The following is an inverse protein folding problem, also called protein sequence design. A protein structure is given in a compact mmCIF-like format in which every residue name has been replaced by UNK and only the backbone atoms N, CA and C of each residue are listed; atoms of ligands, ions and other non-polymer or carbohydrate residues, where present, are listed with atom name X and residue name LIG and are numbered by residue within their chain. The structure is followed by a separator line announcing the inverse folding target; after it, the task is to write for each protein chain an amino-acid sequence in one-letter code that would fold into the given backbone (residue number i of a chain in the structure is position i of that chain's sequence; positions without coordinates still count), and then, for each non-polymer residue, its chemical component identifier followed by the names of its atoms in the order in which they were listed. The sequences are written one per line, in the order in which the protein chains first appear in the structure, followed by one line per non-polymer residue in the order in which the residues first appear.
data_IF_996107175495
#
_entry.id   IF_996107175495
#
_cell.length_a   1.000
_cell.length_b   1.000
_cell.length_c   1.000
_cell.angle_alpha   90.00
_cell.angle_beta   90.00
_cell.angle_gamma   90.00
#
_symmetry.space_group_name_H-M   'P 1'
#
loop_
_entity.id
_entity.type
_entity.pdbx_description
1 polymer ?
#
# COMPACT_ATOMS: atom_id res chain seq x y z
N UNK A 1 -17.09 20.19 24.36
CA UNK A 1 -16.28 19.47 25.10
C UNK A 1 -14.92 20.97 25.42
N UNK A 2 -14.56 21.81 24.96
CA UNK A 2 -13.79 22.51 25.15
C UNK A 2 -14.54 24.14 25.41
N UNK A 3 -15.65 24.14 25.29
CA UNK A 3 -17.04 25.06 25.63
C UNK A 3 -17.06 24.76 26.77
N UNK A 4 -17.90 23.39 27.03
CA UNK A 4 -18.23 22.86 28.15
C UNK A 4 -17.36 22.69 29.42
N UNK A 5 -16.54 22.93 29.27
CA UNK A 5 -14.82 23.12 30.16
C UNK A 5 -15.02 24.67 30.48
N UNK A 6 -16.00 25.49 30.05
CA UNK A 6 -15.56 27.16 30.31
C UNK A 6 -14.22 27.59 29.56
N UNK A 7 -14.06 27.06 28.53
CA UNK A 7 -13.24 28.08 27.83
C UNK A 7 -13.86 28.89 26.79
N UNK A 8 -13.14 29.91 26.80
CA UNK A 8 -13.92 31.19 25.73
C UNK A 8 -13.40 30.69 24.38
N UNK A 9 -15.09 31.54 23.32
CA UNK A 9 -14.74 30.88 22.11
C UNK A 9 -13.51 31.40 21.10
N UNK A 10 -12.67 32.44 21.63
CA UNK A 10 -11.46 32.56 20.74
C UNK A 10 -10.69 32.47 21.88
N UNK A 11 -10.19 31.14 22.52
CA UNK A 11 -9.67 31.31 23.53
C UNK A 11 -7.89 30.62 22.61
N UNK A 12 -7.18 30.76 22.76
CA UNK A 12 -5.89 30.36 21.98
C UNK A 12 -5.43 29.42 21.59
N UNK A 13 -5.51 28.06 23.02
CA UNK A 13 -5.31 26.87 22.98
C UNK A 13 -6.68 26.57 22.76
N UNK A 14 -7.49 26.21 22.20
CA UNK A 14 -8.84 26.12 21.67
C UNK A 14 -8.69 25.99 20.44
N UNK A 15 -8.32 27.35 19.77
CA UNK A 15 -8.17 27.45 18.04
C UNK A 15 -7.10 26.59 17.67
N UNK A 16 -5.62 26.55 18.59
CA UNK A 16 -4.26 26.32 18.06
C UNK A 16 -4.91 24.76 18.23
N UNK A 17 -5.62 23.78 18.95
CA UNK A 17 -5.96 22.54 19.09
C UNK A 17 -7.08 22.37 17.75
N UNK A 18 -8.12 23.05 17.20
CA UNK A 18 -8.37 22.98 16.21
C UNK A 18 -8.06 23.21 14.87
N UNK A 19 -6.95 24.11 14.60
CA UNK A 19 -6.04 23.49 13.65
C UNK A 19 -5.15 22.45 13.51
N UNK A 20 -4.83 21.86 14.87
CA UNK A 20 -3.94 20.56 14.39
C UNK A 20 -4.80 19.88 14.04
N UNK A 21 -6.22 19.43 14.59
CA UNK A 21 -7.33 18.67 14.61
C UNK A 21 -7.75 18.68 12.84
N UNK A 22 -7.65 20.00 12.67
CA UNK A 22 -8.21 20.08 11.18
C UNK A 22 -7.37 19.40 9.68
N UNK A 23 -5.51 19.69 10.39
CA UNK A 23 -4.69 19.54 9.85
C UNK A 23 -4.69 17.73 9.87
N UNK A 24 -5.26 16.92 10.81
CA UNK A 24 -4.68 15.64 11.04
C UNK A 24 -6.16 15.13 10.12
N UNK A 25 -7.35 15.63 10.28
CA UNK A 25 -8.20 15.33 9.33
C UNK A 25 -7.92 15.47 7.82
N UNK A 26 -7.39 15.71 7.51
CA UNK A 26 -6.84 16.10 5.94
C UNK A 26 -5.88 14.43 5.85
N UNK A 27 -5.15 14.39 6.74
CA UNK A 27 -4.06 12.85 6.53
C UNK A 27 -5.06 12.03 6.43
N UNK A 28 -6.24 11.92 6.94
CA UNK A 28 -6.72 10.43 7.09
C UNK A 28 -7.52 10.64 5.41
N UNK A 29 -7.39 11.69 4.01
CA UNK A 29 -7.42 11.75 2.87
C UNK A 29 -6.64 11.44 2.12
N UNK A 30 -5.28 11.44 2.81
CA UNK A 30 -3.82 11.00 2.49
C UNK A 30 -2.91 12.07 2.42
N UNK A 31 -3.43 13.68 2.83
CA UNK A 31 -2.62 14.92 2.60
C UNK A 31 -1.53 15.18 3.31
N UNK A 32 -0.92 15.54 3.47
CA UNK A 32 0.24 15.89 4.22
C UNK A 32 0.48 17.41 4.29
N UNK A 33 -0.16 18.69 3.60
CA UNK A 33 -0.59 19.20 4.03
C UNK A 33 -1.86 19.98 3.32
N UNK A 34 -2.04 21.39 3.41
CA UNK A 34 -3.09 21.70 2.68
C UNK A 34 -3.02 23.45 2.28
N UNK A 35 -3.82 23.91 1.63
CA UNK A 35 -3.44 25.61 0.89
C UNK A 35 -4.31 26.39 2.48
N UNK A 36 -3.24 27.15 2.70
CA UNK A 36 -3.52 28.56 3.69
C UNK A 36 -4.96 29.08 3.96
N UNK A 37 -5.39 29.17 2.85
CA UNK A 37 -6.75 29.84 2.82
C UNK A 37 -8.12 28.26 2.71
N UNK A 38 -7.71 27.43 2.22
CA UNK A 38 -8.62 26.45 2.21
C UNK A 38 -8.66 25.83 4.26
N UNK A 39 -8.10 25.94 5.05
CA UNK A 39 -7.06 25.60 6.19
C UNK A 39 -8.68 26.33 7.29
N UNK A 40 -7.93 28.35 6.76
CA UNK A 40 -8.48 29.26 7.85
C UNK A 40 -10.01 28.66 7.54
N UNK A 41 -10.40 28.49 6.22
CA UNK A 41 -12.09 28.69 6.00
C UNK A 41 -12.36 26.94 6.84
N UNK A 42 -12.08 26.13 6.59
CA UNK A 42 -12.61 25.05 7.59
C UNK A 42 -12.23 25.14 9.16
N UNK A 43 -11.31 25.94 9.56
CA UNK A 43 -11.45 25.77 11.17
C UNK A 43 -12.39 27.13 11.26
N UNK A 44 -12.48 27.84 10.73
CA UNK A 44 -13.57 28.94 10.83
C UNK A 44 -15.11 28.23 11.17
N UNK A 45 -15.25 27.37 10.32
CA UNK A 45 -16.35 26.75 10.19
C UNK A 45 -16.82 25.81 11.49
N UNK A 46 -15.22 25.17 11.90
CA UNK A 46 -15.25 23.88 12.71
C UNK A 46 -15.42 24.85 13.83
N UNK A 47 -14.74 25.67 14.58
CA UNK A 47 -14.89 26.02 15.86
C UNK A 47 -15.65 27.45 15.84
N UNK A 48 -15.96 28.30 14.90
CA UNK A 48 -17.25 29.41 14.87
C UNK A 48 -16.40 30.45 15.03
N UNK A 49 -15.07 30.73 14.97
CA UNK A 49 -14.12 31.49 15.24
C UNK A 49 -14.17 32.93 14.21
N UNK A 50 -13.48 34.12 14.43
CA UNK A 50 -13.06 35.06 13.25
C UNK A 50 -11.62 34.61 12.84
N UNK A 51 -11.61 35.16 11.75
CA UNK A 51 -10.14 34.97 10.86
C UNK A 51 -9.03 35.38 11.41
N UNK A 52 -8.88 36.30 11.88
CA UNK A 52 -8.19 37.37 12.59
C UNK A 52 -7.42 36.31 13.57
N UNK A 53 -8.27 35.83 14.70
CA UNK A 53 -7.99 35.01 15.62
C UNK A 53 -7.12 33.43 15.17
N UNK A 54 -7.48 33.08 13.71
CA UNK A 54 -6.91 31.88 13.32
C UNK A 54 -5.94 32.24 12.45
N UNK A 55 -5.54 33.33 12.11
CA UNK A 55 -4.04 33.71 11.48
C UNK A 55 -3.04 34.06 12.68
N UNK A 56 -3.59 35.13 13.79
CA UNK A 56 -2.43 35.55 14.89
C UNK A 56 -2.65 33.68 15.51
N UNK A 57 -3.08 32.81 15.84
CA UNK A 57 -3.07 31.75 16.03
C UNK A 57 -2.09 30.57 15.14
N UNK A 58 -1.88 30.70 13.67
CA UNK A 58 -1.00 30.08 12.75
C UNK A 58 0.29 30.79 13.10
N UNK A 59 0.17 32.07 13.12
CA UNK A 59 1.85 32.75 13.41
C UNK A 59 2.52 32.37 14.54
N UNK A 60 1.35 32.39 16.01
CA UNK A 60 2.29 32.02 17.36
C UNK A 60 2.43 29.81 16.57
N UNK A 61 2.08 29.47 16.52
CA UNK A 61 2.02 28.09 16.22
C UNK A 61 3.66 28.00 14.98
N UNK A 62 3.57 28.83 13.55
CA UNK A 62 4.96 28.67 13.30
C UNK A 62 5.97 28.88 14.42
N UNK A 63 5.88 30.26 15.04
CA UNK A 63 6.76 30.67 15.57
C UNK A 63 7.45 29.60 16.70
N UNK A 64 6.69 28.75 17.21
CA UNK A 64 6.72 27.37 17.93
C UNK A 64 7.41 26.36 17.30
N UNK A 65 7.51 26.13 15.90
CA UNK A 65 7.61 25.39 14.96
C UNK A 65 6.38 24.17 15.37
N UNK A 66 5.36 24.56 15.30
CA UNK A 66 4.35 23.31 15.77
C UNK A 66 3.32 22.85 13.83
N UNK A 67 3.87 24.11 13.30
CA UNK A 67 3.55 24.65 11.71
C UNK A 67 4.64 24.72 10.92
N UNK A 68 4.73 24.34 9.75
CA UNK A 68 5.66 24.86 8.28
C UNK A 68 4.26 25.77 7.50
N UNK A 69 5.01 27.15 7.19
CA UNK A 69 4.24 27.52 6.04
C UNK A 69 5.12 27.51 4.76
N UNK A 70 4.77 27.22 3.65
CA UNK A 70 5.63 27.39 2.44
C UNK A 70 4.89 27.53 1.34
N UNK A 71 5.51 28.28 0.54
CA UNK A 71 5.24 29.40 -0.56
C UNK A 71 5.50 28.66 -1.97
N UNK A 72 4.53 27.85 -2.51
CA UNK A 72 4.52 27.17 -3.62
C UNK A 72 3.49 27.56 -4.82
N UNK A 73 4.29 28.16 -6.04
CA UNK A 73 3.85 28.76 -7.36
C UNK A 73 2.42 29.94 -6.66
N UNK A 74 2.79 30.78 -5.86
CA UNK A 74 2.20 32.40 -5.08
C UNK A 74 0.86 31.20 -4.47
N UNK A 75 1.04 30.21 -4.09
CA UNK A 75 0.08 29.89 -2.83
C UNK A 75 0.64 29.52 -1.94
N UNK A 76 0.26 29.89 -0.29
CA UNK A 76 0.75 29.35 0.62
C UNK A 76 0.25 27.91 1.18
N UNK A 77 0.75 27.29 1.73
CA UNK A 77 1.06 25.75 1.96
C UNK A 77 1.09 25.41 3.58
N UNK A 78 0.37 25.17 4.46
CA UNK A 78 0.39 24.83 5.47
C UNK A 78 0.28 23.09 5.85
N UNK A 79 1.93 22.83 6.34
CA UNK A 79 1.97 21.50 7.27
C UNK A 79 1.75 21.44 8.79
N UNK A 80 1.74 20.20 9.34
CA UNK A 80 2.19 19.54 10.88
C UNK A 80 3.71 20.16 10.78
N UNK A 81 4.50 20.46 11.50
CA UNK A 81 6.01 20.01 11.25
C UNK A 81 6.37 19.04 11.18
N UNK A 82 5.81 17.68 11.79
CA UNK A 82 6.54 16.66 11.55
C UNK A 82 5.86 15.70 10.35
N UNK A 83 5.52 16.32 9.21
CA UNK A 83 5.19 15.77 8.04
C UNK A 83 5.96 16.83 7.01
N UNK A 84 6.36 18.14 7.14
CA UNK A 84 6.78 18.36 6.75
C UNK A 84 8.32 17.93 6.68
N UNK A 85 9.11 17.50 8.29
CA UNK A 85 10.11 17.04 8.01
C UNK A 85 10.45 15.79 7.78
N UNK A 86 9.84 15.33 7.56
CA UNK A 86 9.22 13.51 6.95
C UNK A 86 9.34 13.88 5.62
N UNK A 87 9.43 14.59 5.14
CA UNK A 87 8.83 14.34 3.47
C UNK A 87 10.62 15.24 3.12
N UNK A 88 10.63 16.33 3.78
CA UNK A 88 11.97 16.75 3.65
C UNK A 88 13.23 15.56 3.92
N UNK A 89 13.43 15.23 5.15
CA UNK A 89 14.30 14.22 5.26
C UNK A 89 14.22 12.77 3.95
N UNK A 90 12.97 12.73 4.10
CA UNK A 90 12.87 11.36 2.73
C UNK A 90 13.29 12.22 1.30
N UNK A 91 13.39 12.93 0.98
CA UNK A 91 14.08 13.85 -0.23
C UNK A 91 15.60 13.83 -0.50
N UNK A 92 15.97 14.77 1.23
CA UNK A 92 17.64 14.46 1.02
C UNK A 92 18.12 13.26 0.99
N UNK A 93 17.14 12.31 1.91
CA UNK A 93 18.27 11.44 2.18
C UNK A 93 18.16 10.02 0.88
N UNK A 94 17.24 9.97 0.00
CA UNK A 94 16.90 9.66 -1.45
C UNK A 94 18.37 10.31 -2.00
N UNK A 95 18.28 11.38 -2.45
CA UNK A 95 19.24 11.69 -3.08
C UNK A 95 20.63 11.51 -2.39
N UNK A 96 20.46 11.98 -1.65
CA UNK A 96 22.14 11.21 -0.52
C UNK A 96 22.45 9.74 -0.80
N UNK A 97 21.39 9.12 -0.95
CA UNK A 97 21.65 7.28 -1.27
C UNK A 97 21.94 7.36 -2.87
N UNK A 98 21.43 8.06 -3.36
CA UNK A 98 21.68 8.31 -5.05
C UNK A 98 22.81 8.32 -5.68
N UNK A 99 23.11 9.65 -4.89
CA UNK A 99 24.42 10.32 -5.24
C UNK A 99 25.75 9.93 -4.96
N UNK A 100 25.67 8.98 -3.84
CA UNK A 100 26.84 8.25 -3.68
C UNK A 100 27.46 7.24 -4.35
N UNK A 101 29.16 8.08 -4.23
CA UNK A 101 29.61 7.88 -5.43
C UNK A 101 30.56 6.28 -5.73
N UNK A 102 30.42 5.62 -4.25
CA UNK A 102 31.16 4.31 -4.22
C UNK A 102 30.03 3.15 -4.52
N UNK A 103 28.91 2.58 -5.71
CA UNK A 103 28.19 1.90 -5.78
C UNK A 103 28.95 0.75 -6.27
N UNK A 104 28.00 -0.40 -5.12
CA UNK A 104 28.13 -1.80 -5.22
C UNK A 104 27.36 -2.18 -6.76
N UNK A 105 28.69 -2.68 -7.91
CA UNK A 105 28.44 -2.92 -9.08
C UNK A 105 28.83 -4.38 -9.53
N UNK A 106 28.26 -4.91 -9.76
CA UNK A 106 28.90 -6.40 -10.33
C UNK A 106 29.54 -5.68 -12.03
N UNK A 107 30.71 -6.35 -11.60
CA UNK A 107 31.42 -6.36 -12.71
C UNK A 107 31.26 -6.51 -14.11
N UNK A 108 30.62 -8.08 -14.09
CA UNK A 108 30.67 -8.92 -15.52
C UNK A 108 28.82 -9.02 -15.82
N UNK A 109 28.32 -7.89 -15.42
CA UNK A 109 26.58 -8.27 -15.10
C UNK A 109 26.33 -8.81 -16.54
N UNK A 110 26.51 -8.16 -17.51
CA UNK A 110 26.19 -9.23 -18.55
C UNK A 110 26.10 -10.59 -19.30
N UNK A 111 27.35 -10.75 -18.33
CA UNK A 111 27.52 -12.26 -18.35
C UNK A 111 26.58 -12.94 -17.26
N UNK A 112 26.26 -12.42 -16.02
CA UNK A 112 25.56 -13.11 -15.46
C UNK A 112 23.59 -13.53 -15.39
N UNK A 113 23.70 -11.78 -16.35
CA UNK A 113 22.54 -11.69 -16.86
C UNK A 113 22.36 -12.88 -17.99
N UNK A 114 23.26 -13.70 -19.00
CA UNK A 114 22.92 -14.42 -19.73
C UNK A 114 23.13 -16.03 -19.17
N UNK A 115 23.73 -16.14 -17.75
CA UNK A 115 24.03 -17.20 -17.23
C UNK A 115 22.35 -17.56 -16.22
N UNK A 116 22.04 -16.34 -15.85
CA UNK A 116 20.38 -16.90 -15.53
C UNK A 116 19.54 -17.02 -16.44
N UNK A 117 18.95 -16.09 -17.52
CA UNK A 117 18.70 -16.43 -18.19
C UNK A 117 18.62 -18.08 -18.96
N UNK A 118 20.14 -18.69 -19.30
CA UNK A 118 20.26 -20.11 -19.28
C UNK A 118 19.63 -20.53 -18.62
N UNK A 119 19.71 -20.64 -17.16
CA UNK A 119 19.43 -21.51 -15.68
C UNK A 119 17.91 -21.91 -16.02
N UNK A 120 17.14 -20.45 -15.91
CA UNK A 120 15.95 -20.37 -15.44
C UNK A 120 15.23 -20.55 -16.35
N UNK A 121 15.25 -20.41 -17.72
CA UNK A 121 15.22 -21.07 -19.18
C UNK A 121 13.48 -19.45 -19.01
N UNK A 122 14.10 -18.40 -18.89
CA UNK A 122 13.64 -17.54 -18.69
C UNK A 122 13.70 -16.27 -19.73
N UNK A 123 13.13 -16.06 -20.43
CA UNK A 123 13.50 -14.60 -21.67
C UNK A 123 12.32 -13.72 -20.82
N UNK A 124 13.66 -12.55 -21.02
CA UNK A 124 13.53 -11.20 -19.67
C UNK A 124 13.32 -10.14 -21.44
N UNK A 125 11.86 -9.64 -21.32
CA UNK A 125 11.62 -8.47 -22.35
C UNK A 125 12.68 -7.45 -22.05
N UNK A 126 12.52 -6.67 -22.86
CA UNK A 126 13.66 -5.45 -22.51
C UNK A 126 13.49 -4.59 -21.91
N UNK A 127 12.40 -3.89 -21.45
CA UNK A 127 12.34 -3.38 -20.44
C UNK A 127 12.63 -4.20 -19.19
N UNK A 128 12.22 -5.32 -19.15
CA UNK A 128 12.90 -5.63 -17.85
C UNK A 128 14.54 -5.86 -17.52
N UNK A 129 14.62 -6.46 -18.66
CA UNK A 129 16.10 -5.85 -19.13
C UNK A 129 16.95 -4.91 -18.58
N UNK A 130 16.01 -3.63 -19.14
CA UNK A 130 16.70 -2.03 -18.66
C UNK A 130 16.45 -2.08 -17.22
N UNK A 131 15.73 -2.49 -16.78
CA UNK A 131 15.08 -2.11 -14.79
C UNK A 131 16.56 -2.86 -14.51
N UNK A 132 16.49 -4.29 -14.54
CA UNK A 132 18.17 -5.01 -13.76
C UNK A 132 19.25 -4.57 -14.56
N UNK A 133 19.43 -3.88 -15.15
CA UNK A 133 20.66 -3.13 -15.56
C UNK A 133 20.78 -1.57 -14.58
N UNK A 134 19.40 -1.21 -14.94
CA UNK A 134 19.24 0.30 -13.98
C UNK A 134 19.67 -0.26 -12.48
N UNK A 135 19.22 -1.13 -12.36
CA UNK A 135 19.44 -2.01 -10.25
C UNK A 135 21.12 -2.21 -10.46
N UNK A 136 21.69 -2.83 -11.29
CA UNK A 136 23.25 -2.61 -11.20
C UNK A 136 23.92 -1.44 -11.14
N UNK A 137 23.25 -0.41 -12.00
CA UNK A 137 24.07 1.27 -12.69
C UNK A 137 23.45 2.20 -11.27
N UNK A 138 22.84 1.88 -10.94
CA UNK A 138 22.32 3.17 -9.51
C UNK A 138 22.39 2.59 -8.38
N UNK A 139 22.12 3.35 -7.17
CA UNK A 139 22.07 3.54 -5.89
C UNK A 139 20.84 3.10 -5.42
N UNK A 140 19.79 4.19 -5.89
CA UNK A 140 18.06 4.09 -5.73
C UNK A 140 17.80 3.52 -7.13
N UNK A 141 16.63 2.50 -7.08
CA UNK A 141 15.87 2.89 -8.70
C UNK A 141 14.65 2.74 -8.08
N UNK A 142 13.86 2.84 -9.21
CA UNK A 142 12.14 2.40 -9.01
C UNK A 142 11.95 1.42 -10.22
N UNK A 143 11.10 0.28 -10.08
CA UNK A 143 10.27 0.05 -10.81
C UNK A 143 9.01 -0.13 -10.85
N UNK A 144 7.99 0.66 -11.72
CA UNK A 144 6.41 0.85 -11.87
C UNK A 144 5.72 0.04 -13.08
N UNK A 145 5.10 -0.40 -12.74
CA UNK A 145 3.86 -0.95 -13.77
C UNK A 145 2.76 -1.70 -13.13
N UNK A 146 1.93 -2.22 -14.12
CA UNK A 146 0.66 -2.62 -13.62
C UNK A 146 0.90 -4.23 -13.40
N UNK A 147 -0.56 -4.63 -12.92
CA UNK A 147 -0.66 -6.14 -12.84
C UNK A 147 -0.21 -7.00 -14.27
N UNK A 148 0.45 -8.20 -14.19
CA UNK A 148 1.23 -8.92 -14.98
C UNK A 148 2.23 -8.64 -16.02
N UNK A 149 2.98 -7.05 -15.81
CA UNK A 149 3.86 -6.81 -16.23
C UNK A 149 5.56 -7.35 -16.00
N UNK A 150 5.29 -8.27 -14.81
CA UNK A 150 6.44 -9.12 -14.66
C UNK A 150 7.51 -8.76 -13.45
N UNK A 151 6.79 -8.00 -12.61
CA UNK A 151 7.74 -7.37 -11.23
C UNK A 151 8.05 -8.05 -10.59
N UNK A 152 7.95 -9.00 -10.37
CA UNK A 152 8.04 -10.76 -9.39
C UNK A 152 9.08 -11.16 -9.86
N UNK A 153 9.52 -11.18 -11.29
CA UNK A 153 10.54 -11.57 -12.77
C UNK A 153 11.75 -11.34 -12.25
N UNK A 154 11.26 -9.25 -12.52
CA UNK A 154 12.63 -8.81 -11.86
C UNK A 154 13.08 -9.33 -10.54
N UNK A 155 12.25 -8.80 -9.50
CA UNK A 155 12.89 -9.12 -8.19
C UNK A 155 13.34 -10.44 -8.09
N UNK A 156 13.01 -11.83 -8.63
CA UNK A 156 13.61 -13.02 -8.69
C UNK A 156 14.88 -12.99 -9.26
N UNK A 157 14.95 -12.43 -10.62
CA UNK A 157 16.31 -11.85 -11.10
C UNK A 157 17.73 -11.67 -10.76
N UNK A 158 17.20 -10.47 -9.79
CA UNK A 158 18.14 -9.57 -9.09
C UNK A 158 18.51 -10.46 -7.62
N UNK A 159 17.68 -10.91 -7.16
CA UNK A 159 17.74 -11.92 -6.15
C UNK A 159 19.49 -12.83 -6.39
N UNK A 160 18.69 -13.58 -7.35
CA UNK A 160 19.60 -14.74 -7.67
C UNK A 160 21.30 -14.20 -8.00
N UNK A 161 21.02 -13.02 -9.29
CA UNK A 161 22.54 -12.58 -9.59
C UNK A 161 23.10 -12.35 -8.54
N UNK A 162 22.31 -11.19 -7.64
CA UNK A 162 23.15 -10.44 -6.79
C UNK A 162 23.20 -11.42 -5.37
N UNK A 163 23.05 -12.62 -5.12
CA UNK A 163 22.99 -13.42 -4.28
C UNK A 163 24.63 -14.37 -4.66
N UNK A 164 24.73 -14.22 -6.23
CA UNK A 164 25.54 -15.29 -6.59
C UNK A 164 27.17 -14.35 -6.78
N UNK A 165 27.01 -13.09 -6.66
CA UNK A 165 28.15 -12.30 -6.10
C UNK A 165 28.14 -11.94 -4.62
N UNK A 166 27.59 -12.95 -4.04
CA UNK A 166 27.80 -13.06 -2.42
C UNK A 166 27.35 -11.44 -1.94
N UNK A 167 26.43 -10.68 -2.49
CA UNK A 167 25.07 -9.49 -1.90
C UNK A 167 24.59 -10.50 -1.77
N UNK A 168 24.08 -9.38 -0.31
CA UNK A 168 23.19 -9.66 0.84
C UNK A 168 22.04 -9.16 0.57
N UNK A 169 20.79 -9.47 -0.68
CA UNK A 169 19.37 -8.90 -0.87
C UNK A 169 18.37 -9.21 0.65
N UNK A 170 17.83 -8.06 1.12
CA UNK A 170 16.98 -8.05 2.19
C UNK A 170 15.53 -7.36 1.27
N UNK A 171 14.39 -8.46 1.98
CA UNK A 171 12.95 -8.46 1.03
C UNK A 171 12.28 -7.70 1.63
N UNK A 172 11.59 -7.18 2.14
CA UNK A 172 10.34 -6.04 2.19
C UNK A 172 8.94 -5.80 1.93
N UNK A 173 8.11 -5.52 2.33
CA UNK A 173 6.63 -4.97 1.87
C UNK A 173 5.86 -4.32 3.11
N UNK A 174 5.18 -3.58 2.80
CA UNK A 174 4.24 -2.70 3.79
C UNK A 174 3.50 -3.94 4.70
N UNK A 175 2.99 -4.95 4.08
CA UNK A 175 1.88 -6.11 4.62
C UNK A 175 2.48 -7.22 5.13
N UNK A 176 1.84 -7.83 5.78
CA UNK A 176 1.78 -9.42 6.17
C UNK A 176 1.86 -9.85 4.96
N UNK A 177 0.43 -9.79 4.25
CA UNK A 177 0.12 -10.56 3.23
C UNK A 177 1.31 -9.94 1.72
N UNK A 178 1.49 -8.82 1.36
CA UNK A 178 2.58 -8.93 0.57
C UNK A 178 3.96 -9.73 1.11
N UNK A 179 4.65 -9.55 2.06
CA UNK A 179 5.80 -9.98 2.60
C UNK A 179 5.54 -11.45 2.45
N UNK A 180 4.42 -11.98 2.75
CA UNK A 180 4.34 -13.30 2.54
C UNK A 180 4.27 -14.17 1.14
N UNK A 181 3.27 -13.45 0.37
CA UNK A 181 3.31 -13.32 -1.08
C UNK A 181 4.71 -13.91 -1.99
N UNK A 182 5.62 -12.38 -1.45
CA UNK A 182 7.04 -12.35 -1.94
C UNK A 182 7.89 -12.94 -1.21
N UNK A 183 7.86 -13.89 -0.10
CA UNK A 183 8.48 -15.02 0.05
C UNK A 183 8.28 -16.05 -1.03
N UNK A 184 6.99 -16.77 -0.92
CA UNK A 184 6.68 -17.86 -1.77
C UNK A 184 7.22 -17.58 -3.57
N UNK A 185 6.70 -16.32 -3.91
CA UNK A 185 7.37 -16.18 -5.06
C UNK A 185 8.47 -15.98 -5.17
N UNK A 186 9.35 -15.63 -4.39
CA UNK A 186 10.92 -15.66 -4.47
C UNK A 186 11.81 -16.91 -4.02
N UNK A 187 10.74 -17.37 -3.08
CA UNK A 187 11.68 -18.51 -2.57
C UNK A 187 12.83 -18.11 -1.39
N UNK A 188 12.34 -17.03 -1.01
CA UNK A 188 13.59 -16.46 0.06
C UNK A 188 12.84 -15.50 0.92
N UNK A 189 13.50 -15.51 2.41
CA UNK A 189 12.50 -14.74 3.73
C UNK A 189 12.29 -13.62 3.33
N UNK A 190 11.24 -12.88 3.23
CA UNK A 190 10.77 -11.52 3.45
C UNK A 190 9.97 -11.04 4.37
N UNK A 191 10.22 -9.69 5.23
CA UNK A 191 9.88 -9.41 6.29
C UNK A 191 8.55 -8.07 5.54
N UNK A 192 7.48 -7.60 6.86
CA UNK A 192 7.04 -6.26 6.81
C UNK A 192 8.00 -5.39 7.14
N UNK A 193 7.89 -3.97 6.49
CA UNK A 193 9.10 -3.12 6.93
C UNK A 193 8.59 -2.73 8.13
N UNK A 194 7.39 -3.26 9.15
CA UNK A 194 7.34 -2.52 10.68
C UNK A 194 8.53 -3.61 10.98
N UNK A 195 8.25 -4.63 10.95
CA UNK A 195 8.97 -6.00 11.85
C UNK A 195 10.32 -5.70 11.37
N UNK A 196 10.80 -5.17 10.05
CA UNK A 196 12.59 -4.94 9.91
C UNK A 196 12.97 -3.88 10.38
N UNK A 197 12.12 -2.93 10.45
CA UNK A 197 12.43 -1.50 11.08
C UNK A 197 12.19 -1.41 12.74
N UNK A 198 12.32 -3.11 13.65
CA UNK A 198 11.46 -2.80 14.69
C UNK A 198 10.64 -2.09 15.43
N UNK A 199 9.67 -1.58 14.44
CA UNK A 199 8.39 -0.12 14.65
C UNK A 199 7.68 -0.44 16.20
N UNK A 200 7.32 -1.38 15.80
CA UNK A 200 5.99 -2.35 16.82
C UNK A 200 6.98 -2.38 18.34
N UNK A 201 7.94 -2.28 18.78
CA UNK A 201 8.05 -2.25 19.89
C UNK A 201 8.37 -0.99 20.51
N UNK A 202 8.16 0.04 20.16
CA UNK A 202 7.66 0.92 20.50
C UNK A 202 6.45 1.28 20.86
N UNK A 203 6.19 1.64 22.33
CA UNK A 203 4.73 1.30 23.15
C UNK A 203 3.55 2.22 22.42
N UNK A 204 2.28 1.45 22.55
CA UNK A 204 0.90 1.72 22.46
C UNK A 204 0.91 3.47 23.07
N UNK A 205 1.43 3.98 24.11
CA UNK A 205 1.60 4.91 25.09
C UNK A 205 1.45 6.46 24.46
N UNK A 206 2.55 6.45 23.09
CA UNK A 206 2.65 7.51 22.56
C UNK A 206 2.12 7.82 21.32
N UNK A 207 0.55 7.44 21.09
CA UNK A 207 0.05 7.82 19.52
C UNK A 207 0.13 9.49 19.14
N UNK A 208 1.52 10.10 19.42
CA UNK A 208 1.88 11.40 19.30
C UNK A 208 2.52 10.70 18.08
N UNK A 209 2.39 11.29 16.38
CA UNK A 209 2.90 11.07 15.45
C UNK A 209 4.10 11.90 15.52
N UNK A 210 5.19 11.19 15.62
CA UNK A 210 6.92 11.24 16.26
C UNK A 210 7.88 10.58 14.84
N UNK A 211 8.45 11.89 14.25
CA UNK A 211 9.54 11.60 13.33
C UNK A 211 10.95 11.16 14.04
N UNK A 212 11.10 11.07 15.26
CA UNK A 212 12.06 10.73 16.26
C UNK A 212 11.88 8.91 16.66
N UNK A 213 11.63 8.68 16.27
CA UNK A 213 11.54 7.01 16.67
C UNK A 213 12.37 6.14 15.86
N UNK A 214 13.42 5.43 17.04
CA UNK A 214 14.47 4.75 16.49
C UNK A 214 14.32 3.85 15.77
N UNK A 215 15.20 3.61 14.58
CA UNK A 215 14.87 2.39 14.21
C UNK A 215 15.60 1.29 14.00
N UNK A 216 15.73 -0.08 14.16
CA UNK A 216 16.89 -1.05 13.68
C UNK A 216 17.28 -0.55 12.30
N UNK A 217 18.82 -0.50 12.03
CA UNK A 217 20.10 -0.73 11.24
C UNK A 217 19.66 -1.68 10.01
N UNK A 218 19.24 -1.36 8.79
CA UNK A 218 18.93 -2.76 7.93
C UNK A 218 20.16 -3.02 7.68
N UNK A 219 20.86 -4.65 7.98
CA UNK A 219 21.92 -5.37 7.51
C UNK A 219 21.94 -5.79 5.68
N UNK A 220 22.29 -4.83 5.13
CA UNK A 220 21.80 -5.64 4.03
C UNK A 220 23.08 -4.49 2.65
N UNK A 221 23.07 -5.53 1.80
CA UNK A 221 23.64 -4.84 0.59
C UNK A 221 23.15 -4.11 -1.06
N UNK A 222 21.29 -4.88 -0.59
CA UNK A 222 20.65 -4.30 -1.49
C UNK A 222 18.89 -4.87 -1.10
N UNK A 223 18.45 -3.65 -0.57
CA UNK A 223 17.18 -3.47 0.11
C UNK A 223 16.30 -3.60 -1.62
N UNK A 224 14.94 -4.17 -1.22
CA UNK A 224 13.98 -4.68 -2.11
C UNK A 224 12.84 -4.25 -1.91
N UNK A 225 11.82 -3.30 -1.94
CA UNK A 225 10.43 -3.07 -0.99
C UNK A 225 9.33 -2.97 -2.20
N UNK A 226 9.09 -4.04 -1.84
CA UNK A 226 7.48 -4.44 -2.85
C UNK A 226 6.24 -3.71 -2.54
N UNK A 227 5.12 -3.46 -3.13
CA UNK A 227 3.89 -2.91 -3.14
C UNK A 227 4.21 -1.62 -2.41
N UNK A 228 4.82 -0.70 -2.66
CA UNK A 228 5.25 0.40 -2.80
C UNK A 228 4.17 1.59 -2.74
N UNK A 229 3.59 1.48 -3.63
CA UNK A 229 2.24 2.50 -3.79
C UNK A 229 1.37 2.49 -1.80
N UNK A 230 1.56 1.34 -1.02
CA UNK A 230 1.10 1.43 0.09
C UNK A 230 1.89 1.92 1.38
N UNK A 231 2.90 2.33 0.92
CA UNK A 231 4.20 2.86 1.65
C UNK A 231 3.91 4.68 1.88
N UNK A 232 3.60 4.96 3.48
CA UNK A 232 2.90 6.64 3.65
C UNK A 232 4.46 7.24 3.63
N UNK A 233 4.76 8.24 3.90
CA UNK A 233 5.84 9.29 4.32
C UNK A 233 6.12 8.85 5.70
N UNK A 234 5.52 8.49 6.69
CA UNK A 234 6.11 8.29 7.70
C UNK A 234 7.19 6.78 7.73
N UNK A 235 6.63 5.81 7.04
CA UNK A 235 6.91 4.58 7.08
C UNK A 235 8.23 4.79 6.14
N UNK A 236 8.21 5.49 4.69
CA UNK A 236 9.55 5.70 4.38
C UNK A 236 10.54 6.44 4.55
N UNK A 237 9.81 7.55 5.82
CA UNK A 237 10.86 8.48 6.57
C UNK A 237 12.14 7.04 7.34
N UNK A 238 11.36 6.25 8.02
CA UNK A 238 11.89 5.47 8.77
C UNK A 238 12.83 4.21 7.95
N UNK A 239 12.06 3.65 6.68
CA UNK A 239 13.46 3.12 5.99
C UNK A 239 14.22 3.67 5.36
N UNK A 240 14.40 5.50 5.17
CA UNK A 240 14.92 5.52 4.71
C UNK A 240 15.99 6.17 5.87
N UNK A 241 15.62 6.01 7.46
CA UNK A 241 16.72 6.37 8.15
C UNK A 241 17.58 5.14 8.65
N UNK A 242 16.58 3.69 8.39
CA UNK A 242 17.40 2.75 8.57
C UNK A 242 18.49 2.44 7.58
N UNK A 243 18.54 2.70 6.67
CA UNK A 243 19.52 2.64 5.21
C UNK A 243 21.18 2.74 5.66
N UNK A 244 22.24 2.04 5.17
CA UNK A 244 23.34 3.15 5.20
C UNK A 244 23.59 3.40 4.44
N UNK A 245 25.06 3.96 3.85
CA UNK A 245 25.36 4.97 2.76
C UNK A 245 26.19 3.49 1.96
N UNK A 246 25.55 3.78 1.13
CA UNK A 246 26.03 2.60 -0.50
C UNK A 246 25.19 1.09 -0.15
N UNK A 247 24.42 1.20 0.42
CA UNK A 247 23.26 0.57 0.13
C UNK A 247 22.40 0.47 -0.49
N UNK A 248 21.75 -0.49 -1.76
CA UNK A 248 21.33 -0.32 -3.23
C UNK A 248 19.70 -0.14 -2.31
N UNK A 249 18.62 1.04 -2.90
CA UNK A 249 17.40 0.47 -2.96
C UNK A 249 16.67 0.60 -4.10
N UNK A 250 15.64 -0.49 -3.99
CA UNK A 250 15.24 -0.75 -4.80
C UNK A 250 13.54 -0.74 -4.51
N UNK A 251 12.73 0.05 -5.51
CA UNK A 251 10.90 0.72 -4.72
C UNK A 251 10.42 -0.13 -5.99
N UNK A 252 9.82 -1.47 -6.01
CA UNK A 252 9.13 -2.04 -6.76
C UNK A 252 7.55 -1.63 -6.33
N UNK A 253 6.68 -1.35 -7.38
CA UNK A 253 5.11 -0.81 -6.55
C UNK A 253 4.11 -0.58 -8.36
N UNK A 254 2.96 -0.17 -8.42
CA UNK A 254 2.61 0.95 -9.27
C UNK A 254 1.34 1.55 -8.60
N UNK A 255 1.62 2.66 -9.64
CA UNK A 255 2.10 4.05 -9.34
C UNK A 255 0.29 4.58 -9.48
N UNK A 256 -0.51 3.24 -10.47
CA UNK A 256 -1.88 3.47 -10.90
C UNK A 256 -2.95 2.81 -10.01
N UNK A 257 -2.28 2.09 -8.75
CA UNK A 257 -2.98 1.35 -7.72
C UNK A 257 -3.40 2.60 -7.01
N UNK A 258 -4.33 2.47 -5.87
CA UNK A 258 -4.52 3.02 -4.56
C UNK A 258 -3.46 3.31 -3.81
N UNK A 259 -3.20 4.73 -3.45
CA UNK A 259 -2.10 5.29 -2.39
C UNK A 259 -2.35 4.82 -1.05
N UNK A 260 -1.47 4.67 -0.57
CA UNK A 260 -1.14 4.59 1.41
C UNK A 260 -2.75 5.24 2.13
N UNK A 261 -3.09 4.22 3.27
CA UNK A 261 -4.01 4.80 3.78
C UNK A 261 -3.39 5.92 4.75
N UNK A 262 -2.04 5.96 4.91
CA UNK A 262 -1.60 6.93 5.69
C UNK A 262 -1.07 8.62 4.92
N UNK A 263 -0.83 9.36 5.08
CA UNK A 263 -0.60 10.47 4.30
C UNK A 263 0.68 10.70 3.28
N UNK A 264 0.77 10.81 2.25
CA UNK A 264 1.74 11.05 1.61
C UNK A 264 1.33 10.08 0.49
N UNK A 265 1.49 10.29 -0.77
CA UNK A 265 1.27 10.09 -2.35
C UNK A 265 3.27 9.43 -2.79
N UNK A 266 4.46 9.01 -1.58
CA UNK A 266 5.58 8.86 -1.61
C UNK A 266 5.93 8.17 -3.42
N UNK A 267 5.63 7.09 -3.42
CA UNK A 267 5.82 6.16 -4.93
C UNK A 267 5.90 7.22 -6.20
N UNK A 268 4.43 8.23 -6.02
CA UNK A 268 3.74 9.15 -7.03
C UNK A 268 5.20 9.96 -7.08
N UNK A 269 5.47 10.56 -6.14
CA UNK A 269 5.79 11.85 -5.39
C UNK A 269 7.31 11.74 -6.20
N UNK A 270 7.92 10.67 -5.55
CA UNK A 270 9.37 10.49 -6.25
C UNK A 270 9.51 10.17 -7.64
N UNK A 271 8.25 9.15 -8.01
CA UNK A 271 8.58 9.39 -10.26
C UNK A 271 7.96 10.32 -10.42
N UNK A 272 7.28 11.36 -10.28
CA UNK A 272 7.24 12.61 -10.67
C UNK A 272 8.16 13.88 -10.69
N UNK A 273 8.81 13.45 -9.40
CA UNK A 273 9.88 14.68 -9.46
C UNK A 273 11.49 14.15 -10.45
N UNK A 274 11.48 13.15 -11.39
CA UNK A 274 12.20 13.00 -12.32
C UNK A 274 13.54 12.81 -11.73
N UNK A 275 13.71 12.66 -10.49
CA UNK A 275 15.11 12.55 -9.53
C UNK A 275 15.97 11.56 -9.48
N UNK A 276 14.65 10.73 -9.72
CA UNK A 276 14.91 9.12 -9.69
C UNK A 276 15.18 7.84 -10.56
N UNK A 277 16.29 7.47 -10.87
CA UNK A 277 16.05 6.24 -11.75
C UNK A 277 14.48 5.86 -11.92
N UNK A 278 13.50 6.08 -12.77
CA UNK A 278 12.55 4.86 -12.81
C UNK A 278 11.95 4.47 -14.03
N UNK A 279 11.87 2.82 -14.15
CA UNK A 279 11.45 2.25 -15.21
C UNK A 279 10.06 2.08 -15.30
N UNK A 280 9.38 2.21 -16.03
CA UNK A 280 8.35 1.89 -16.55
C UNK A 280 7.58 0.73 -17.27
N UNK A 281 7.53 -0.40 -16.72
CA UNK A 281 7.06 -1.84 -17.05
C UNK A 281 5.38 -1.36 -18.32
N UNK A 282 5.41 -1.32 -19.19
CA UNK A 282 3.96 -1.36 -19.77
C UNK A 282 4.14 -1.99 -20.94
N UNK A 283 4.57 -3.49 -20.57
CA UNK A 283 4.43 -4.56 -21.49
C UNK A 283 3.68 -5.76 -20.31
N UNK A 284 2.22 -5.77 -21.03
CA UNK A 284 1.35 -7.23 -20.48
C UNK A 284 2.17 -8.36 -20.94
N UNK A 285 2.40 -9.61 -20.26
CA UNK A 285 2.75 -10.80 -20.86
C UNK A 285 1.81 -11.69 -20.97
N UNK A 286 2.02 -12.45 -22.37
CA UNK A 286 0.71 -12.93 -23.36
C UNK A 286 0.14 -14.18 -22.08
N UNK A 287 0.51 -14.65 -21.09
CA UNK A 287 -0.65 -15.07 -20.31
C UNK A 287 -1.24 -13.99 -19.65
N UNK A 288 -0.97 -13.34 -19.04
CA UNK A 288 -1.82 -11.77 -18.22
C UNK A 288 -2.36 -10.74 -19.44
N UNK A 289 -2.60 -11.31 -20.44
CA UNK A 289 -3.36 -10.72 -21.52
C UNK A 289 -4.40 -11.49 -22.05
N UNK A 290 -4.31 -12.40 -21.77
CA UNK A 290 -5.82 -13.15 -21.62
C UNK A 290 -6.43 -13.33 -20.45
N UNK A 291 -6.19 -12.49 -19.58
CA UNK A 291 -6.78 -12.42 -18.75
C UNK A 291 -7.79 -11.26 -18.72
N UNK A 292 -8.81 -11.66 -18.20
CA UNK A 292 -9.80 -10.00 -18.45
C UNK A 292 -10.07 -9.61 -17.06
N UNK A 293 -9.28 -9.73 -16.32
CA UNK A 293 -9.38 -8.93 -14.88
C UNK A 293 -8.26 -7.76 -14.75
N UNK A 294 -7.03 -8.54 -15.90
CA UNK A 294 -5.76 -7.65 -16.11
C UNK A 294 -6.57 -6.55 -17.32
N UNK A 295 -7.03 -7.48 -18.31
CA UNK A 295 -7.11 -6.23 -19.33
C UNK A 295 -7.86 -5.17 -19.08
N UNK A 296 -9.31 -5.23 -18.49
CA UNK A 296 -10.32 -4.52 -17.55
C UNK A 296 -9.48 -3.46 -16.28
N UNK A 297 -8.49 -4.00 -15.93
CA UNK A 297 -7.50 -3.18 -14.59
C UNK A 297 -7.06 -2.20 -15.22
N UNK A 298 -6.28 -2.01 -16.82
CA UNK A 298 -5.63 -1.35 -17.56
C UNK A 298 -6.85 -0.27 -18.13
N UNK A 299 -7.64 -0.67 -19.04
CA UNK A 299 -8.67 -0.15 -19.70
C UNK A 299 -9.19 0.86 -18.67
N UNK A 300 -9.77 0.65 -17.39
CA UNK A 300 -10.43 1.29 -16.41
C UNK A 300 -9.27 2.27 -16.00
N UNK A 301 -8.11 2.34 -16.12
CA UNK A 301 -6.71 3.32 -15.41
C UNK A 301 -6.72 3.84 -16.70
N UNK A 302 -6.82 3.61 -17.89
CA UNK A 302 -7.22 4.75 -18.71
C UNK A 302 -8.01 5.40 -19.07
N UNK A 303 -9.09 4.85 -18.37
CA UNK A 303 -10.45 6.14 -18.28
C UNK A 303 -11.74 4.90 -19.48
N UNK A 304 -11.18 4.10 -19.80
CA UNK A 304 -11.89 3.04 -20.66
C UNK A 304 -13.07 2.44 -19.94
N UNK A 305 -14.18 1.79 -20.44
CA UNK A 305 -15.02 1.04 -20.14
C UNK A 305 -14.94 -0.47 -19.60
N UNK A 306 -14.92 -1.70 -19.66
CA UNK A 306 -14.84 -2.92 -19.72
C UNK A 306 -14.80 -3.25 -21.21
N UNK A 307 -13.80 -4.45 -21.18
CA UNK A 307 -13.90 -5.06 -22.86
C UNK A 307 -15.21 -5.57 -22.98
N UNK A 308 -16.18 -5.43 -23.95
CA UNK A 308 -17.46 -5.96 -24.55
C UNK A 308 -16.82 -7.44 -25.39
N UNK A 309 -18.28 -8.11 -25.32
CA UNK A 309 -18.43 -8.99 -26.36
C UNK A 309 -17.61 -9.42 -27.60
N UNK A 310 -18.59 -7.91 -28.61
CA UNK A 310 -17.79 -7.73 -29.62
C UNK A 310 -16.51 -7.65 -29.42
N UNK A 311 -16.30 -6.46 -28.90
CA UNK A 311 -14.47 -6.97 -28.88
C UNK A 311 -13.64 -7.51 -28.86
N UNK A 312 -14.18 -8.88 -27.96
CA UNK A 312 -13.32 -9.95 -27.40
C UNK A 312 -13.28 -10.77 -28.98
N UNK A 313 -15.02 -10.77 -29.14
CA UNK A 313 -14.76 -11.57 -31.04
C UNK A 313 -14.03 -10.86 -31.95
N UNK A 314 -13.68 -9.90 -32.30
CA UNK A 314 -13.02 -8.96 -33.18
C UNK A 314 -11.11 -9.14 -33.07
N UNK A 315 -11.00 -9.57 -31.35
CA UNK A 315 -9.77 -9.59 -31.15
C UNK A 315 -9.63 -11.22 -31.62
N UNK A 316 -10.43 -12.13 -31.22
CA UNK A 316 -10.42 -13.53 -31.81
C UNK A 316 -10.19 -13.18 -33.22
N UNK A 317 -10.62 -12.92 -34.06
CA UNK A 317 -10.54 -13.01 -35.72
C UNK A 317 -9.55 -12.36 -36.61
N UNK A 318 -8.95 -11.78 -35.18
CA UNK A 318 -7.47 -10.74 -35.73
C UNK A 318 -6.42 -11.55 -35.38
N UNK A 319 -6.24 -12.21 -34.11
CA UNK A 319 -4.91 -12.92 -33.49
C UNK A 319 -5.84 -14.34 -33.46
N UNK A 320 -4.64 -15.26 -33.95
CA UNK A 320 -5.47 -16.51 -34.03
C UNK A 320 -4.79 -16.66 -33.14
N UNK A 321 -5.23 -17.41 -32.16
CA UNK A 321 -5.67 -18.17 -30.58
C UNK A 321 -5.65 -16.94 -29.53
N UNK A 322 -6.62 -15.94 -29.39
CA UNK A 322 -6.51 -14.68 -28.54
C UNK A 322 -7.99 -15.76 -27.37
N UNK A 323 -7.64 -16.73 -27.20
CA UNK A 323 -9.00 -17.29 -26.44
C UNK A 323 -8.47 -16.84 -24.84
N UNK A 324 -9.28 -15.84 -24.72
CA UNK A 324 -9.80 -14.83 -23.13
C UNK A 324 -10.37 -15.84 -21.86
N UNK A 325 -9.61 -15.64 -20.78
CA UNK A 325 -9.78 -16.49 -20.05
C UNK A 325 -11.45 -15.90 -19.51
N UNK A 326 -12.30 -17.13 -18.53
CA UNK A 326 -13.05 -16.50 -18.21
C UNK A 326 -13.24 -16.29 -16.98
N UNK A 327 -12.43 -15.53 -16.14
CA UNK A 327 -12.12 -14.81 -15.10
C UNK A 327 -12.65 -13.47 -14.16
N UNK A 328 -13.55 -12.67 -15.34
CA UNK A 328 -14.17 -11.66 -14.91
C UNK A 328 -15.74 -11.70 -15.26
N UNK A 329 -16.26 -11.50 -14.09
CA UNK A 329 -17.88 -11.11 -14.25
C UNK A 329 -18.53 -9.73 -13.85
N UNK A 330 -19.30 -8.91 -14.90
CA UNK A 330 -19.89 -7.40 -14.30
C UNK A 330 -21.18 -8.16 -14.33
N UNK A 331 -22.00 -7.60 -13.04
CA UNK A 331 -23.78 -7.71 -12.68
C UNK A 331 -23.56 -6.20 -12.81
N UNK A 332 -24.24 -5.50 -13.92
CA UNK A 332 -24.97 -4.51 -13.52
C UNK A 332 -25.78 -4.14 -12.93
N UNK A 333 -25.84 -3.26 -11.65
CA UNK A 333 -27.03 -3.63 -10.89
C UNK A 333 -27.07 -2.29 -9.83
N UNK A 334 -28.09 -1.30 -10.02
CA UNK A 334 -28.75 -0.11 -8.83
C UNK A 334 -28.98 -0.59 -7.98
N UNK A 335 -29.75 -1.40 -7.73
CA UNK A 335 -30.91 -1.62 -6.07
C UNK A 335 -29.83 -2.09 -5.16
N UNK A 336 -29.48 -1.13 -4.16
CA UNK A 336 -28.88 -1.94 -3.30
C UNK A 336 -29.66 -3.20 -2.62
N UNK A 337 -30.91 -3.45 -2.20
CA UNK A 337 -31.35 -4.33 -2.04
C UNK A 337 -30.95 -6.12 -2.92
N UNK A 338 -31.07 -5.60 -4.63
CA UNK A 338 -30.32 -6.23 -5.45
C UNK A 338 -29.11 -7.11 -5.24
N UNK A 339 -28.13 -5.87 -5.29
CA UNK A 339 -26.45 -6.08 -4.87
C UNK A 339 -26.65 -6.96 -3.84
N UNK A 340 -27.26 -7.03 -2.53
CA UNK A 340 -26.81 -7.19 -1.38
C UNK A 340 -27.44 -9.13 -1.55
N UNK A 341 -28.75 -9.29 -2.34
CA UNK A 341 -29.12 -10.48 -2.61
C UNK A 341 -27.91 -11.13 -3.50
N UNK A 342 -27.93 -10.64 -4.63
CA UNK A 342 -26.61 -11.19 -5.24
C UNK A 342 -24.99 -11.76 -4.62
N UNK A 343 -24.89 -10.72 -3.71
CA UNK A 343 -23.65 -10.91 -3.14
C UNK A 343 -24.07 -12.14 -2.04
N UNK A 344 -25.19 -12.73 -1.28
CA UNK A 344 -25.21 -13.52 -0.08
C UNK A 344 -25.93 -14.80 -1.09
N UNK A 345 -26.62 -14.53 -2.40
CA UNK A 345 -26.73 -15.84 -3.40
C UNK A 345 -25.52 -15.99 -3.68
N UNK A 346 -24.13 -15.35 -4.40
CA UNK A 346 -23.10 -15.85 -4.47
C UNK A 346 -22.24 -16.50 -3.67
N UNK A 347 -22.24 -15.81 -2.33
CA UNK A 347 -21.52 -16.14 -1.88
C UNK A 347 -21.40 -17.77 -1.02
N UNK A 348 -23.35 -17.74 -0.78
CA UNK A 348 -24.26 -19.23 0.16
C UNK A 348 -23.79 -20.14 -0.55
N UNK A 349 -24.18 -20.24 -2.52
CA UNK A 349 -24.49 -21.07 -2.87
C UNK A 349 -23.74 -21.54 -4.70
N UNK A 350 -23.84 -19.98 -5.22
CA UNK A 350 -23.70 -20.07 -6.39
C UNK A 350 -22.29 -20.78 -7.13
N UNK A 351 -21.17 -19.95 -6.37
CA UNK A 351 -19.90 -20.08 -6.49
C UNK A 351 -19.37 -21.61 -6.16
N UNK A 352 -19.91 -22.14 -4.78
CA UNK A 352 -19.89 -23.42 -4.89
C UNK A 352 -20.49 -24.09 -5.28
N UNK A 353 -21.81 -24.07 -6.32
CA UNK A 353 -21.79 -24.99 -7.43
C UNK A 353 -21.51 -24.77 -8.92
N UNK A 354 -20.47 -23.78 -9.06
CA UNK A 354 -20.25 -23.21 -10.01
C UNK A 354 -18.61 -23.85 -9.91
N UNK A 355 -18.12 -23.79 -9.40
CA UNK A 355 -16.37 -24.49 -9.44
C UNK A 355 -15.90 -24.87 -8.19
N UNK A 356 -16.93 -25.41 -7.05
CA UNK A 356 -15.97 -26.08 -5.88
C UNK A 356 -15.67 -24.88 -4.69
N UNK A 357 -16.15 -23.71 -4.77
CA UNK A 357 -15.18 -22.48 -4.10
C UNK A 357 -15.78 -22.99 -2.71
N UNK A 358 -14.52 -22.81 -1.98
CA UNK A 358 -15.13 -22.78 -0.38
C UNK A 358 -15.23 -21.05 0.57
N UNK A 359 -16.09 -21.28 0.75
CA UNK A 359 -16.42 -19.36 1.00
C UNK A 359 -14.85 -19.02 2.14
N UNK A 360 -14.49 -19.77 2.75
CA UNK A 360 -13.82 -19.07 3.72
C UNK A 360 -12.37 -18.96 3.67
N UNK A 361 -12.16 -20.19 2.01
CA UNK A 361 -10.71 -20.11 1.99
C UNK A 361 -10.49 -19.36 0.61
N UNK A 362 -11.53 -19.72 -0.60
CA UNK A 362 -11.50 -19.48 -1.88
C UNK A 362 -12.08 -17.88 -1.90
N UNK A 363 -13.31 -17.81 -1.24
CA UNK A 363 -13.97 -16.46 -1.44
C UNK A 363 -13.82 -14.99 -0.94
N UNK A 364 -13.24 -13.79 -1.29
CA UNK A 364 -13.18 -12.73 -0.87
C UNK A 364 -14.20 -11.65 -1.12
N UNK A 365 -15.11 -11.16 -0.34
CA UNK A 365 -15.95 -10.28 -0.64
C UNK A 365 -15.24 -8.57 -0.46
N UNK A 366 -15.01 -7.49 -1.21
CA UNK A 366 -14.68 -6.15 -1.28
C UNK A 366 -15.50 -5.47 -1.45
N UNK A 367 -15.61 -4.23 -0.67
CA UNK A 367 -16.66 -3.39 -0.68
C UNK A 367 -15.72 -1.80 0.00
N UNK A 368 -16.07 -0.68 -0.74
CA UNK A 368 -15.39 0.35 -0.32
C UNK A 368 -15.54 1.14 1.03
N UNK A 369 -16.88 0.70 1.63
CA UNK A 369 -17.48 1.23 2.74
C UNK A 369 -17.46 0.28 3.83
N UNK A 370 -16.98 0.94 5.17
CA UNK A 370 -17.51 0.30 6.11
C UNK A 370 -18.58 0.62 6.63
N UNK A 371 -19.55 1.49 6.86
CA UNK A 371 -20.76 1.89 7.08
C UNK A 371 -21.87 1.45 5.77
N UNK A 372 -23.41 1.49 6.46
CA UNK A 372 -24.16 1.96 5.71
C UNK A 372 -24.50 -0.06 5.01
N UNK A 373 -25.75 -0.26 4.53
CA UNK A 373 -26.40 -1.19 4.06
C UNK A 373 -25.31 -2.56 3.38
N UNK A 374 -24.31 -2.31 2.16
CA UNK A 374 -23.46 -2.43 1.48
C UNK A 374 -22.01 -2.20 2.47
N UNK A 375 -21.96 -1.99 3.46
CA UNK A 375 -20.69 -1.66 4.29
C UNK A 375 -20.16 -3.34 5.28
N UNK A 376 -18.84 -3.03 5.42
CA UNK A 376 -18.02 -4.33 5.75
C UNK A 376 -18.88 -4.41 6.88
N UNK A 377 -19.60 -3.60 8.40
CA UNK A 377 -20.11 -4.51 9.11
C UNK A 377 -21.31 -5.04 9.16
N UNK A 378 -22.24 -4.81 8.17
CA UNK A 378 -23.42 -4.94 7.76
C UNK A 378 -23.36 -6.47 6.95
N UNK A 379 -22.38 -6.20 5.93
CA UNK A 379 -21.94 -7.89 5.22
C UNK A 379 -21.43 -8.86 6.17
N UNK A 380 -20.45 -8.46 6.93
CA UNK A 380 -19.97 -9.14 7.91
C UNK A 380 -21.38 -9.93 8.70
N UNK A 381 -22.19 -9.48 9.02
CA UNK A 381 -23.53 -9.85 9.84
C UNK A 381 -23.95 -11.06 8.94
N UNK A 382 -24.82 -10.53 7.71
CA UNK A 382 -25.50 -11.05 7.06
C UNK A 382 -24.80 -12.06 6.07
N UNK A 383 -23.62 -11.95 5.61
CA UNK A 383 -22.85 -12.92 5.73
C UNK A 383 -22.41 -14.34 6.55
N UNK A 384 -22.22 -13.74 7.76
CA UNK A 384 -22.42 -14.92 8.83
C UNK A 384 -23.86 -15.57 8.94
N UNK A 385 -24.71 -15.04 8.58
CA UNK A 385 -25.74 -16.01 8.61
C UNK A 385 -26.15 -17.07 7.43
N UNK A 386 -25.59 -16.60 6.40
CA UNK A 386 -25.61 -17.32 5.35
C UNK A 386 -24.73 -18.42 5.30
N UNK A 387 -23.21 -18.25 5.68
CA UNK A 387 -22.70 -19.55 5.66
C UNK A 387 -21.88 -20.18 6.67
N UNK A 388 -21.68 -19.00 8.06
CA UNK A 388 -21.87 -19.68 8.95
C UNK A 388 -23.23 -19.70 10.29
N UNK A 389 -24.08 -20.23 10.20
CA UNK A 389 -25.60 -19.85 10.80
C UNK A 389 -25.60 -20.46 12.32
N UNK A 390 -26.19 -19.67 13.24
CA UNK A 390 -26.16 -20.46 14.74
C UNK A 390 -26.53 -21.85 14.69
N UNK A 391 -26.35 -22.53 15.33
CA UNK A 391 -26.03 -24.10 15.77
C UNK A 391 -26.25 -24.52 16.71
N UNK A 392 -26.82 -25.19 17.11
CA UNK A 392 -26.98 -25.95 19.08
C UNK A 392 -25.81 -26.70 18.85
N UNK A 393 -24.71 -25.74 20.31
CA UNK A 393 -23.25 -26.29 20.29
C UNK A 393 -22.36 -25.89 20.10
N UNK A 394 -22.47 -25.20 19.11
CA UNK A 394 -21.58 -23.73 18.63
C UNK A 394 -21.19 -22.54 19.77
N UNK A 395 -20.12 -22.42 19.96
CA UNK A 395 -19.76 -21.20 20.84
C UNK A 395 -19.93 -19.90 19.67
N UNK A 396 -19.89 -19.15 20.80
CA UNK A 396 -19.98 -17.46 20.43
C UNK A 396 -19.74 -16.97 21.74
N UNK A 397 -19.33 -15.93 21.01
CA UNK A 397 -18.46 -14.45 21.86
C UNK A 397 -18.82 -13.03 21.11
N UNK A 398 -19.55 -12.39 21.86
CA UNK A 398 -19.89 -10.80 22.16
C UNK A 398 -19.05 -10.02 22.01
N UNK A 399 -18.15 -9.00 20.97
CA UNK A 399 -17.43 -8.10 21.73
C UNK A 399 -18.13 -6.67 20.98
N UNK A 400 -18.15 -6.12 21.59
CA UNK A 400 -19.54 -4.76 21.19
C UNK A 400 -20.37 -4.74 20.37
N UNK A 401 -20.67 -4.31 18.82
CA UNK A 401 -21.75 -5.07 18.57
C UNK A 401 -21.44 -6.59 17.12
N UNK A 402 -20.45 -6.76 17.92
CA UNK A 402 -19.87 -8.04 16.80
C UNK A 402 -20.38 -9.17 17.88
N UNK A 403 -20.76 -10.50 17.08
CA UNK A 403 -20.53 -11.54 17.95
C UNK A 403 -19.58 -12.58 16.50
N UNK A 404 -18.98 -13.11 16.92
CA UNK A 404 -17.79 -13.93 16.93
C UNK A 404 -18.17 -15.47 16.80
N UNK A 405 -18.51 -16.36 15.97
CA UNK A 405 -18.95 -17.58 16.11
C UNK A 405 -17.49 -18.41 15.66
N UNK A 406 -18.48 -19.79 16.29
CA UNK A 406 -16.75 -20.96 16.03
C UNK A 406 -17.09 -21.44 14.49
N UNK A 407 -16.45 -21.71 14.17
CA UNK A 407 -16.10 -21.32 12.58
C UNK A 407 -16.05 -20.23 11.59
N UNK A 408 -15.96 -18.73 12.36
CA UNK A 408 -15.80 -17.51 11.48
C UNK A 408 -14.32 -17.72 11.32
N UNK A 409 -14.39 -17.26 9.88
CA UNK A 409 -12.88 -16.46 9.13
C UNK A 409 -12.46 -15.24 10.14
N UNK A 410 -11.24 -14.81 10.49
CA UNK A 410 -11.48 -13.75 11.77
C UNK A 410 -9.45 -13.33 11.08
N UNK A 411 -9.55 -11.96 11.26
CA UNK A 411 -7.97 -11.32 10.73
C UNK A 411 -7.91 -10.68 12.14
N UNK A 412 -6.65 -10.75 12.55
CA UNK A 412 -5.82 -10.22 14.08
C UNK A 412 -5.87 -8.89 13.07
N UNK A 413 -6.31 -7.62 13.93
CA UNK A 413 -6.19 -6.06 13.15
C UNK A 413 -4.61 -5.27 13.61
N UNK A 414 -4.44 -6.06 14.96
CA UNK A 414 -2.91 -5.48 15.43
C UNK A 414 -2.10 -6.38 15.86
N UNK A 415 -1.04 -6.37 15.63
CA UNK A 415 0.41 -6.69 15.95
C UNK A 415 0.26 -7.75 16.92
N UNK A 416 0.20 -8.69 17.13
CA UNK A 416 0.86 -9.28 18.58
C UNK A 416 1.80 -10.19 18.29
N UNK A 417 3.31 -9.99 19.03
CA UNK A 417 4.09 -10.92 18.93
C UNK A 417 4.20 -12.02 20.10
N UNK A 418 3.59 -11.79 20.90
CA UNK A 418 3.76 -12.89 21.99
C UNK A 418 2.71 -13.92 21.78
N UNK A 419 1.97 -13.90 20.83
CA UNK A 419 0.75 -14.96 20.80
C UNK A 419 1.73 -15.93 19.52
N UNK A 420 1.86 -17.57 20.33
CA UNK A 420 2.62 -18.43 19.43
C UNK A 420 1.45 -19.34 18.79
N UNK A 421 1.63 -20.12 18.19
CA UNK A 421 0.50 -21.02 18.15
C UNK A 421 1.40 -22.05 16.88
N UNK A 422 1.32 -23.49 17.60
CA UNK A 422 1.58 -24.30 17.24
C UNK A 422 0.32 -25.58 16.21
N UNK A 423 1.11 -25.46 14.99
CA UNK A 423 0.01 -26.41 13.85
C UNK A 423 0.17 -28.16 14.77
N UNK A 424 -0.36 -28.78 15.48
CA UNK A 424 -0.60 -30.02 15.54
C UNK A 424 -1.02 -30.57 14.29
N UNK A 425 0.05 -30.85 13.71
CA UNK A 425 -0.02 -32.15 12.43
C UNK A 425 -0.51 -33.42 12.99
N UNK A 426 -1.62 -33.89 12.31
CA UNK A 426 -2.51 -35.06 12.72
C UNK A 426 -1.32 -36.50 12.66
N UNK A 427 -1.10 -36.81 13.82
CA UNK A 427 -0.56 -38.25 14.10
C UNK A 427 -1.20 -39.28 12.74
N UNK A 428 -0.12 -39.21 11.94
CA UNK A 428 -0.09 -40.34 10.91
C UNK A 428 0.09 -41.71 11.50
N UNK A 429 -1.10 -42.64 11.76
CA UNK A 429 -0.91 -43.77 12.62
C UNK A 429 0.23 -44.81 11.50
#
# INVERSE_FOLDING_TARGET
MALDLGFEYNNEKRIRSGIKHALILMTYNGHCCTKYESLVEFVKKLLSVNENDIEEAIISMKAKEDLVLEERNEEEWVYLYQYYKAEENVARRLLDLDRYTNIKKIDKFEKELKLFEKKSSIELSEKQLEAIRAINENNVCIITGGPGTGKTTIIKTIIDIFKHNEMKPVLCAPTGRAAKKMSEATENEASTLHRLLEIGKISDENQGISTDISVAPIDGDIVIVDEMSMVDIFLMNYLCKALYKGTKLVLVGDIDQLPSVGPGNVLKDIIESEKITTIRLNKIFRQAAKSKIIVNAHRVNEGEGFITKEEIEDLNNTEANAEFLNDFFYIDESSKEKILYNVLSLSGERLKNYGDYDFFKSIQIITPTKKGDLGTKELNKLLQNTVNPEQEGKKEKKFGDSIFREGDRIMQIKNNYDIYWEKKEPYVE
#
